data_IF_799836947378
#
_entry.id   IF_799836947378
#
_cell.length_a   1.000
_cell.length_b   1.000
_cell.length_c   1.000
_cell.angle_alpha   90.00
_cell.angle_beta   90.00
_cell.angle_gamma   90.00
#
_symmetry.space_group_name_H-M   'P 1'
#
loop_
_entity.id
_entity.type
_entity.pdbx_description
1 polymer ?
#
# COMPACT_ATOMS: atom_id res chain seq x y z
N UNK A 1 -0.93 19.37 -27.14
CA UNK A 1 -0.21 17.81 -26.16
C UNK A 1 0.04 17.53 -25.21
N UNK A 2 -0.50 18.01 -23.99
CA UNK A 2 0.21 18.36 -22.80
C UNK A 2 -0.69 18.16 -21.47
N UNK A 3 -2.00 17.80 -21.72
CA UNK A 3 -2.56 17.56 -20.27
C UNK A 3 -2.75 16.36 -19.82
N UNK A 4 -2.40 14.97 -20.16
CA UNK A 4 -2.50 13.67 -19.65
C UNK A 4 -1.13 13.46 -18.90
N UNK A 5 0.15 14.14 -18.61
CA UNK A 5 1.13 13.60 -17.90
C UNK A 5 1.04 14.44 -16.58
N UNK A 6 -0.12 15.13 -16.46
CA UNK A 6 0.01 15.77 -15.06
C UNK A 6 -1.20 14.85 -14.09
N UNK A 7 -1.74 13.90 -14.03
CA UNK A 7 -2.82 13.45 -13.91
C UNK A 7 -1.80 12.19 -12.97
N UNK A 8 -1.37 11.84 -13.14
CA UNK A 8 -0.18 10.60 -12.16
C UNK A 8 0.26 10.86 -11.23
N UNK A 9 0.61 12.24 -10.67
CA UNK A 9 1.35 12.83 -9.48
C UNK A 9 0.52 12.69 -8.29
N UNK A 10 -0.95 12.66 -8.11
CA UNK A 10 -1.55 12.71 -7.28
C UNK A 10 -1.85 11.30 -6.49
N UNK A 11 -1.10 10.31 -6.36
CA UNK A 11 -1.54 9.10 -5.89
C UNK A 11 -0.47 8.77 -5.16
N UNK A 12 0.24 10.01 -4.75
CA UNK A 12 1.84 10.19 -3.74
C UNK A 12 1.20 9.74 -2.18
N UNK A 13 1.01 9.07 -1.57
CA UNK A 13 1.37 8.65 -0.54
C UNK A 13 1.50 9.78 0.64
N UNK A 14 0.05 10.86 0.87
CA UNK A 14 -0.10 11.25 1.50
C UNK A 14 -0.47 11.23 3.40
N UNK A 15 0.53 9.88 3.51
CA UNK A 15 0.82 9.48 5.06
C UNK A 15 1.59 10.72 5.73
N UNK A 16 0.67 11.73 5.83
CA UNK A 16 1.25 12.61 6.88
C UNK A 16 2.75 11.97 8.07
N UNK A 17 3.36 12.46 8.32
CA UNK A 17 4.04 12.41 9.44
C UNK A 17 5.03 10.76 9.64
N UNK A 18 5.64 10.33 8.60
CA UNK A 18 6.13 9.37 9.30
C UNK A 18 8.15 9.30 8.10
N UNK A 19 8.20 10.24 7.98
CA UNK A 19 9.56 10.76 7.56
C UNK A 19 10.42 11.27 8.70
N UNK A 20 10.58 10.87 10.21
CA UNK A 20 11.47 11.57 11.04
C UNK A 20 13.02 10.11 10.56
N UNK A 21 13.97 11.25 9.98
CA UNK A 21 14.74 10.56 9.59
C UNK A 21 15.16 9.65 11.07
N UNK A 22 15.51 8.05 10.81
CA UNK A 22 16.33 7.65 12.13
C UNK A 22 17.42 7.91 12.83
N UNK A 23 17.26 8.96 13.92
CA UNK A 23 18.49 9.45 14.86
C UNK A 23 18.33 8.04 15.62
N UNK A 24 19.57 6.87 15.21
CA UNK A 24 19.48 6.44 16.45
C UNK A 24 20.06 6.62 17.84
N UNK A 25 19.57 7.41 18.34
CA UNK A 25 19.73 7.41 20.18
C UNK A 25 18.96 6.42 20.70
N UNK A 26 19.54 5.79 21.44
CA UNK A 26 18.87 4.81 22.07
C UNK A 26 18.36 4.60 23.36
N UNK A 27 17.20 4.99 23.14
CA UNK A 27 16.43 5.55 23.84
C UNK A 27 15.48 4.49 24.73
N UNK A 28 15.38 3.80 25.77
CA UNK A 28 14.58 2.81 26.40
C UNK A 28 12.70 3.24 26.32
N UNK A 29 12.45 3.31 25.31
CA UNK A 29 10.56 3.43 25.71
C UNK A 29 10.38 2.13 24.89
N UNK A 30 9.61 1.35 25.31
CA UNK A 30 8.56 0.44 24.97
C UNK A 30 7.48 0.86 24.37
N UNK A 31 7.56 2.31 23.24
CA UNK A 31 6.30 2.00 22.38
C UNK A 31 6.62 1.65 21.39
N UNK A 32 5.57 0.70 20.91
CA UNK A 32 5.17 -0.25 19.57
C UNK A 32 5.12 1.03 18.24
N UNK A 33 6.76 0.83 17.41
CA UNK A 33 6.94 1.27 16.59
C UNK A 33 6.29 0.51 15.63
N UNK A 34 5.12 1.62 15.25
CA UNK A 34 4.72 0.65 14.28
C UNK A 34 5.60 0.53 12.94
N UNK A 35 5.91 -0.04 12.48
CA UNK A 35 6.68 -0.28 11.10
C UNK A 35 5.97 -0.26 9.89
N UNK A 36 7.26 -0.44 8.75
CA UNK A 36 6.33 -0.43 7.75
C UNK A 36 6.07 -1.41 6.91
N UNK A 37 5.96 -2.55 7.16
CA UNK A 37 5.30 -4.01 7.63
C UNK A 37 3.82 -3.61 7.81
N UNK A 38 4.10 -3.26 9.32
CA UNK A 38 2.47 -2.95 10.21
C UNK A 38 1.83 -2.06 9.33
N UNK A 39 2.02 -1.21 8.31
CA UNK A 39 1.25 -0.01 7.94
C UNK A 39 0.63 -1.25 6.29
N UNK A 40 1.73 -2.16 5.77
CA UNK A 40 1.50 -2.60 4.60
C UNK A 40 0.60 -3.62 4.67
N UNK A 41 0.45 -4.36 5.97
CA UNK A 41 -0.83 -5.24 5.92
C UNK A 41 -2.01 -5.01 6.97
N UNK A 42 -1.81 -3.93 7.33
CA UNK A 42 -2.99 -2.79 7.64
C UNK A 42 -4.66 -3.20 6.52
N UNK A 43 -5.34 -4.36 7.93
CA UNK A 43 -6.75 -4.56 6.65
C UNK A 43 -7.15 -3.29 5.89
N UNK A 44 -7.33 -2.35 6.44
CA UNK A 44 -8.17 -1.20 5.34
C UNK A 44 -7.13 -1.42 4.18
N UNK A 45 -5.64 -1.04 4.37
CA UNK A 45 -4.43 -1.12 3.18
C UNK A 45 -5.15 -1.97 1.97
N UNK A 46 -4.86 -3.24 2.98
CA UNK A 46 -5.41 -4.50 1.80
C UNK A 46 -6.07 -4.52 1.25
N UNK A 47 -7.26 -4.30 2.16
CA UNK A 47 -8.97 -3.81 1.08
C UNK A 47 -9.22 -2.88 0.29
N UNK A 48 -8.28 -2.03 -0.03
CA UNK A 48 -8.11 -0.82 -0.71
C UNK A 48 -6.79 -1.55 -1.92
N UNK A 49 -6.25 -1.93 -1.89
CA UNK A 49 -5.31 -2.81 -2.76
C UNK A 49 -6.36 -3.82 -3.87
N UNK A 50 -7.13 -4.49 -2.40
CA UNK A 50 -8.21 -5.62 -3.77
C UNK A 50 -8.92 -4.99 -4.55
N UNK A 51 -9.67 -3.79 -3.89
CA UNK A 51 -10.89 -3.36 -4.84
C UNK A 51 -10.36 -2.49 -5.82
N UNK A 52 -8.63 -1.98 -5.70
CA UNK A 52 -7.72 -1.06 -7.05
C UNK A 52 -7.87 -2.65 -8.38
N UNK A 53 -7.24 -4.04 -7.69
CA UNK A 53 -6.58 -4.77 -8.53
C UNK A 53 -8.25 -5.20 -9.26
N UNK A 54 -9.56 -5.24 -8.41
CA UNK A 54 -10.69 -5.40 -9.22
C UNK A 54 -10.99 -4.72 -10.56
N UNK A 55 -11.15 -3.32 -9.50
CA UNK A 55 -11.20 -2.27 -10.55
C UNK A 55 -10.25 -2.41 -11.98
N UNK A 56 -9.03 -2.81 -11.71
CA UNK A 56 -7.76 -2.67 -13.41
C UNK A 56 -8.39 -4.07 -13.84
N UNK A 57 -8.62 -4.99 -13.25
CA UNK A 57 -8.54 -5.98 -14.07
C UNK A 57 -7.77 -7.00 -14.65
N UNK A 58 -7.62 -8.14 -15.44
CA UNK A 58 -6.21 -8.37 -16.26
C UNK A 58 -6.47 -9.96 -16.66
N UNK A 59 -5.61 -10.49 -17.23
CA UNK A 59 -5.29 -11.69 -17.71
C UNK A 59 -4.60 -12.15 -16.00
N UNK A 60 -5.61 -13.51 -16.33
CA UNK A 60 -4.39 -14.51 -15.10
C UNK A 60 -2.83 -14.23 -15.41
N UNK A 61 -2.10 -14.55 -14.16
CA UNK A 61 -0.78 -14.41 -13.64
C UNK A 61 -0.40 -16.07 -14.41
N UNK A 62 1.18 -16.53 -14.06
CA UNK A 62 1.25 -17.83 -14.54
C UNK A 62 1.02 -19.13 -13.54
N UNK A 63 0.39 -18.70 -12.49
CA UNK A 63 -0.61 -19.32 -11.36
C UNK A 63 -1.50 -19.42 -11.96
N UNK A 64 -2.75 -18.95 -12.78
CA UNK A 64 -3.96 -18.64 -13.57
C UNK A 64 -4.50 -18.25 -12.52
N UNK A 65 -4.33 -17.52 -11.32
CA UNK A 65 -5.46 -16.79 -10.25
C UNK A 65 -6.09 -15.85 -10.92
N UNK A 66 -6.96 -16.13 -11.22
CA UNK A 66 -8.18 -14.58 -11.35
C UNK A 66 -8.54 -13.67 -10.48
N UNK A 67 -8.64 -12.49 -10.86
CA UNK A 67 -9.22 -11.13 -9.41
C UNK A 67 -10.90 -12.17 -8.56
N UNK A 68 -11.31 -12.89 -9.16
CA UNK A 68 -12.39 -13.30 -8.67
C UNK A 68 -11.53 -14.47 -7.44
N UNK A 69 -10.74 -15.02 -7.35
CA UNK A 69 -9.82 -15.87 -6.60
C UNK A 69 -9.39 -15.44 -5.42
N UNK A 70 -9.56 -13.87 -5.38
CA UNK A 70 -8.49 -13.08 -4.24
C UNK A 70 -9.84 -13.27 -3.43
N UNK A 71 -10.43 -13.05 -3.04
CA UNK A 71 -11.39 -13.11 -1.74
C UNK A 71 -11.27 -13.54 -0.57
N UNK A 72 -10.50 -14.86 -0.62
CA UNK A 72 -10.69 -15.21 0.41
C UNK A 72 -8.75 -15.29 1.55
N UNK A 73 -8.39 -14.14 0.42
CA UNK A 73 -6.95 -13.76 1.28
C UNK A 73 -7.31 -12.54 1.60
N UNK A 74 -7.94 -11.47 2.21
CA UNK A 74 -8.36 -10.35 2.63
C UNK A 74 -8.68 -10.37 3.82
#
# INVERSE_FOLDING_TARGET
TEQQADRLSRIGLENRKYTRARSTDYGEGKGMSVTIQDLVLDRNNLNQAYLRVKRNKGAAGIDDMTVNDLLPYL
#
